data_IF_145099686903
#
_entry.id   IF_145099686903
#
_cell.length_a   1.000
_cell.length_b   1.000
_cell.length_c   1.000
_cell.angle_alpha   90.00
_cell.angle_beta   90.00
_cell.angle_gamma   90.00
#
_symmetry.space_group_name_H-M   'P 1'
#
loop_
_entity.id
_entity.type
_entity.pdbx_description
1 polymer ?
#
# COMPACT_ATOMS: atom_id res chain seq x y z
N UNK A 1 -3.13 25.01 28.67
CA UNK A 1 -4.24 24.54 28.06
C UNK A 1 -4.46 23.73 26.50
N UNK A 2 -4.31 24.50 25.33
CA UNK A 2 -4.26 24.37 24.04
C UNK A 2 -3.11 23.48 23.60
N UNK A 3 -2.09 23.55 24.05
CA UNK A 3 -0.34 22.93 23.49
C UNK A 3 -0.69 21.27 23.79
N UNK A 4 -1.13 21.23 25.20
CA UNK A 4 -1.71 19.63 25.14
C UNK A 4 -2.54 18.93 25.13
N UNK A 5 -3.75 19.63 24.57
CA UNK A 5 -4.46 19.25 23.36
C UNK A 5 -3.85 18.85 22.21
N UNK A 6 -3.17 19.41 21.29
CA UNK A 6 -2.76 19.55 20.88
C UNK A 6 -1.93 17.84 20.50
N UNK A 7 -0.97 17.86 20.75
CA UNK A 7 -0.35 16.78 21.30
C UNK A 7 -1.27 15.75 21.63
N UNK A 8 -2.53 15.76 22.66
CA UNK A 8 -2.68 14.59 22.83
C UNK A 8 -3.80 14.11 21.40
N UNK A 9 -4.35 15.04 20.49
CA UNK A 9 -4.27 14.42 19.56
C UNK A 9 -3.81 14.09 18.09
N UNK A 10 -2.63 14.43 18.46
CA UNK A 10 -1.80 14.04 17.38
C UNK A 10 -1.10 12.96 17.72
N UNK A 11 -0.95 12.40 19.01
CA UNK A 11 -0.88 11.11 19.42
C UNK A 11 -1.91 10.16 19.44
N UNK A 12 -2.67 10.24 19.80
CA UNK A 12 -3.79 9.72 19.26
C UNK A 12 -4.19 9.15 17.57
N UNK A 13 -4.06 10.31 16.66
CA UNK A 13 -3.83 10.28 15.63
C UNK A 13 -2.84 9.21 15.07
N UNK A 14 -1.35 9.48 15.67
CA UNK A 14 -0.10 8.28 15.03
C UNK A 14 -0.69 7.27 15.78
N UNK A 15 -1.24 6.54 16.63
CA UNK A 15 -1.32 6.01 17.17
C UNK A 15 -2.79 4.79 16.44
N UNK A 16 -3.81 5.83 16.11
CA UNK A 16 -4.64 4.91 14.69
C UNK A 16 -4.47 4.74 13.85
N UNK A 17 -3.35 5.48 13.16
CA UNK A 17 -2.58 5.20 12.36
C UNK A 17 -1.61 3.95 12.23
N UNK A 18 -0.67 3.68 13.12
CA UNK A 18 0.40 2.80 13.35
C UNK A 18 -0.58 1.34 13.86
N UNK A 19 -1.86 1.73 14.65
CA UNK A 19 -3.22 0.41 14.75
C UNK A 19 -3.41 0.34 13.25
N UNK A 20 -3.64 1.03 12.49
CA UNK A 20 -3.75 0.70 10.80
C UNK A 20 -3.03 -0.03 9.95
N UNK A 21 -2.31 0.65 10.08
CA UNK A 21 -0.69 -0.26 9.30
C UNK A 21 0.31 -1.23 9.78
N UNK A 22 -0.68 -2.00 11.03
CA UNK A 22 0.20 -3.07 11.76
C UNK A 22 0.65 -3.93 11.39
N UNK A 23 -0.21 -4.46 9.91
CA UNK A 23 0.45 -5.60 8.90
C UNK A 23 1.87 -5.38 8.39
N UNK A 24 1.52 -3.71 7.97
CA UNK A 24 2.76 -3.04 6.75
C UNK A 24 3.73 -3.03 7.68
N UNK A 25 4.03 -2.44 8.97
CA UNK A 25 4.79 -2.61 10.39
C UNK A 25 5.38 -4.10 10.53
N UNK A 26 5.08 -4.50 10.66
CA UNK A 26 4.61 -6.69 11.16
C UNK A 26 6.04 -6.69 9.81
N UNK A 27 5.65 -6.64 8.32
CA UNK A 27 6.23 -7.12 7.61
C UNK A 27 7.29 -5.94 7.29
N UNK A 28 7.86 -5.24 7.54
CA UNK A 28 8.81 -4.11 7.78
C UNK A 28 9.90 -4.45 8.88
N UNK A 29 9.28 -5.12 9.95
CA UNK A 29 9.96 -5.47 11.17
C UNK A 29 10.75 -6.91 10.66
N UNK A 30 9.95 -7.46 9.99
CA UNK A 30 10.55 -9.08 9.63
C UNK A 30 11.67 -8.53 8.49
N UNK A 31 12.06 -7.50 7.57
CA UNK A 31 12.74 -7.57 7.15
C UNK A 31 14.13 -7.01 7.50
N UNK A 32 13.67 -5.72 8.79
CA UNK A 32 14.77 -5.53 9.73
C UNK A 32 15.57 -6.63 10.02
N UNK A 33 14.83 -7.86 10.95
CA UNK A 33 15.12 -8.76 11.68
C UNK A 33 15.96 -10.13 10.49
N UNK A 34 15.61 -10.08 9.06
CA UNK A 34 16.38 -11.18 8.33
C UNK A 34 16.92 -10.58 7.93
N UNK A 35 17.40 -9.17 8.13
CA UNK A 35 18.65 -8.80 7.24
C UNK A 35 19.74 -9.05 8.25
N UNK A 36 19.48 -9.00 10.03
CA UNK A 36 20.17 -9.24 10.89
C UNK A 36 20.62 -10.51 11.37
N UNK A 37 19.29 -11.72 10.88
CA UNK A 37 19.36 -13.17 11.76
C UNK A 37 19.19 -13.66 10.55
N UNK A 38 20.16 -14.90 10.20
CA UNK A 38 19.82 -15.92 9.39
C UNK A 38 18.56 -16.74 10.22
N UNK A 39 17.92 -16.96 9.40
CA UNK A 39 17.22 -18.41 10.31
C UNK A 39 17.65 -19.79 9.45
N UNK A 40 18.06 -20.86 9.99
CA UNK A 40 18.45 -22.38 9.45
C UNK A 40 17.60 -22.74 8.50
N UNK A 41 18.32 -23.37 7.84
CA UNK A 41 17.10 -24.39 7.29
C UNK A 41 15.95 -23.69 6.07
N UNK A 42 15.52 -22.56 6.22
CA UNK A 42 14.72 -21.52 5.49
C UNK A 42 15.39 -20.73 4.91
N UNK A 43 15.29 -20.58 3.46
CA UNK A 43 14.78 -19.46 2.58
C UNK A 43 14.57 -18.31 3.75
N UNK A 44 15.04 -17.19 3.36
CA UNK A 44 15.10 -15.64 3.71
C UNK A 44 13.79 -15.27 3.35
N UNK A 45 12.98 -15.36 1.86
CA UNK A 45 11.76 -15.08 1.63
C UNK A 45 10.91 -15.97 1.75
N UNK A 46 10.86 -17.15 1.78
CA UNK A 46 10.56 -18.35 2.78
C UNK A 46 9.38 -17.96 3.93
N UNK A 47 10.84 -17.65 4.29
CA UNK A 47 10.14 -17.44 6.29
C UNK A 47 9.42 -16.07 5.99
N UNK A 48 9.78 -15.12 5.12
CA UNK A 48 8.65 -13.89 5.62
C UNK A 48 7.35 -14.18 5.03
N UNK A 49 7.32 -14.96 3.76
CA UNK A 49 6.02 -15.30 3.27
C UNK A 49 4.94 -16.23 4.48
N UNK A 50 5.59 -17.63 5.06
CA UNK A 50 5.56 -17.66 6.38
C UNK A 50 4.81 -17.07 6.94
N UNK A 51 5.60 -16.41 7.96
CA UNK A 51 5.38 -15.24 8.81
C UNK A 51 4.19 -14.29 8.48
N UNK A 52 3.57 -13.75 7.03
CA UNK A 52 2.88 -13.29 6.38
C UNK A 52 1.79 -13.84 6.79
N UNK A 53 1.75 -15.10 6.08
CA UNK A 53 0.46 -16.48 6.28
C UNK A 53 0.23 -16.14 7.76
N UNK A 54 0.77 -16.74 8.76
CA UNK A 54 0.85 -16.85 9.90
C UNK A 54 0.09 -15.31 10.61
N UNK A 55 0.50 -14.30 10.06
CA UNK A 55 0.01 -12.90 10.44
C UNK A 55 -1.68 -13.21 10.17
N UNK A 56 -1.91 -13.05 9.17
CA UNK A 56 -2.81 -12.91 8.44
C UNK A 56 -4.44 -14.20 9.09
N UNK A 57 -3.55 -15.47 9.26
CA UNK A 57 -4.33 -16.36 9.79
C UNK A 57 -4.89 -15.95 10.85
N UNK A 58 -3.82 -15.39 11.82
CA UNK A 58 -3.95 -15.08 13.53
C UNK A 58 -4.84 -13.95 13.58
N UNK A 59 -4.76 -13.08 12.22
CA UNK A 59 -5.58 -11.84 12.09
C UNK A 59 -7.12 -12.16 12.43
N UNK A 60 -7.49 -13.44 10.83
CA UNK A 60 -8.67 -13.75 10.93
C UNK A 60 -9.28 -14.75 12.45
N UNK A 61 -8.30 -15.37 13.15
CA UNK A 61 -8.90 -16.14 13.93
C UNK A 61 -9.36 -15.42 15.58
N UNK A 62 -8.14 -14.29 15.66
CA UNK A 62 -8.30 -13.09 16.90
C UNK A 62 -9.61 -12.23 16.35
N UNK A 63 -9.86 -11.87 15.44
CA UNK A 63 -10.99 -11.46 14.93
C UNK A 63 -10.63 -9.79 14.48
N UNK A 64 -9.17 -9.55 14.44
CA UNK A 64 -8.55 -8.21 13.90
C UNK A 64 -8.76 -7.91 12.19
N UNK A 65 -9.02 -9.17 11.63
CA UNK A 65 -9.72 -8.53 10.18
C UNK A 65 -11.24 -9.57 10.49
N UNK A 66 -11.66 -8.66 9.24
CA UNK A 66 -13.18 -9.74 8.95
C UNK A 66 -13.38 -10.24 7.76
N UNK A 67 -14.09 -10.92 7.45
CA UNK A 67 -14.14 -12.27 6.14
C UNK A 67 -14.23 -11.04 5.05
N UNK A 68 -14.54 -10.27 4.76
CA UNK A 68 -15.26 -9.43 3.60
C UNK A 68 -13.59 -8.54 3.56
N UNK A 69 -12.90 -8.00 4.50
CA UNK A 69 -11.51 -7.63 4.50
C UNK A 69 -10.46 -8.30 4.00
N UNK A 70 -10.46 -9.77 4.43
CA UNK A 70 -9.48 -10.65 3.83
C UNK A 70 -9.81 -11.23 2.32
N UNK A 71 -11.36 -10.86 2.06
CA UNK A 71 -11.30 -11.23 0.64
C UNK A 71 -10.70 -10.22 -0.15
N UNK A 72 -10.72 -8.88 0.03
CA UNK A 72 -9.75 -7.94 -0.69
C UNK A 72 -8.63 -8.16 -0.56
N UNK A 73 -7.94 -8.48 0.53
CA UNK A 73 -6.47 -8.72 0.68
C UNK A 73 -5.93 -10.23 -0.54
N UNK A 74 -6.93 -11.09 -0.55
CA UNK A 74 -6.96 -12.18 -1.58
C UNK A 74 -6.64 -11.47 -2.43
N UNK A 75 -7.28 -10.19 -3.27
CA UNK A 75 -7.52 -9.36 -4.49
C UNK A 75 -6.15 -8.58 -4.66
N UNK A 76 -6.07 -8.02 -3.54
CA UNK A 76 -4.47 -7.19 -3.61
C UNK A 76 -3.56 -8.74 -3.68
N UNK A 77 -2.99 -9.63 -3.26
CA UNK A 77 -2.14 -10.45 -3.59
C UNK A 77 -1.82 -11.35 -4.87
N UNK A 78 -3.53 -11.59 -5.85
CA UNK A 78 -3.27 -11.76 -6.86
C UNK A 78 -2.79 -10.46 -8.03
N UNK A 79 -3.85 -9.25 -7.66
CA UNK A 79 -3.39 -8.39 -8.54
C UNK A 79 -1.85 -7.79 -8.68
N UNK A 80 -1.29 -7.97 -7.62
CA UNK A 80 0.02 -7.43 -7.29
C UNK A 80 1.18 -8.64 -7.51
N UNK A 81 0.77 -9.97 -7.40
CA UNK A 81 1.53 -10.90 -8.22
C UNK A 81 1.89 -10.79 -9.65
N UNK A 82 0.54 -10.68 -10.40
CA UNK A 82 0.54 -10.29 -11.93
C UNK A 82 1.53 -9.21 -12.08
N UNK A 83 1.65 -7.66 -11.42
CA UNK A 83 2.31 -7.05 -11.69
C UNK A 83 3.61 -7.02 -11.42
N UNK A 84 3.76 -8.16 -10.34
CA UNK A 84 5.35 -8.11 -10.10
C UNK A 84 5.77 -8.87 -11.16
N UNK A 85 5.05 -10.39 -11.74
CA UNK A 85 5.35 -10.72 -12.51
C UNK A 85 6.00 -10.26 -13.71
N UNK A 86 5.18 -9.38 -14.37
CA UNK A 86 5.47 -8.70 -15.50
C UNK A 86 6.74 -7.43 -15.13
N UNK A 87 6.55 -7.06 -13.93
CA UNK A 87 8.15 -6.07 -13.36
C UNK A 87 9.20 -6.34 -13.09
N UNK A 88 8.92 -7.83 -12.75
CA UNK A 88 10.37 -8.85 -12.39
C UNK A 88 11.03 -9.85 -13.55
N UNK A 89 10.44 -9.36 -14.45
CA UNK A 89 10.70 -10.26 -15.70
C UNK A 89 12.19 -9.84 -16.12
N UNK A 90 12.79 -10.50 -16.49
CA UNK A 90 14.35 -10.24 -17.29
C UNK A 90 14.03 -9.53 -18.33
N UNK A 91 13.00 -9.74 -19.33
CA UNK A 91 13.43 -8.18 -20.29
C UNK A 91 12.28 -7.29 -19.74
N UNK A 92 11.90 -6.73 -18.75
CA UNK A 92 11.57 -6.02 -18.41
C UNK A 92 12.51 -5.36 -17.33
N UNK A 93 12.85 -5.97 -16.45
CA UNK A 93 14.14 -5.30 -15.48
C UNK A 93 13.77 -4.44 -14.08
N UNK A 94 12.53 -4.35 -14.47
CA UNK A 94 12.19 -2.88 -13.32
C UNK A 94 12.35 -3.06 -11.87
N UNK A 95 13.17 -4.22 -11.39
CA UNK A 95 13.65 -4.34 -9.63
C UNK A 95 13.91 -5.86 -9.81
N UNK A 96 14.54 -6.58 -9.54
CA UNK A 96 14.97 -7.85 -9.25
C UNK A 96 15.21 -8.66 -7.40
N UNK A 97 14.91 -9.63 -7.45
CA UNK A 97 14.68 -10.43 -5.96
C UNK A 97 15.64 -10.90 -5.70
N UNK A 98 16.90 -10.77 -5.25
CA UNK A 98 18.39 -11.34 -5.30
C UNK A 98 18.67 -12.72 -4.51
N UNK A 99 17.59 -13.03 -3.32
CA UNK A 99 17.32 -14.27 -2.96
C UNK A 99 16.46 -14.86 -3.33
N UNK A 100 15.81 -14.74 -4.44
CA UNK A 100 14.52 -15.80 -5.17
C UNK A 100 15.27 -17.28 -5.45
N UNK A 101 16.19 -17.38 -5.75
CA UNK A 101 16.92 -18.84 -6.45
C UNK A 101 16.93 -20.02 -4.78
N UNK A 102 17.12 -19.74 -4.12
CA UNK A 102 16.83 -20.18 -3.01
C UNK A 102 15.87 -20.63 -2.19
N UNK A 103 14.36 -20.10 -2.85
CA UNK A 103 13.17 -19.61 -2.09
C UNK A 103 12.14 -20.60 -2.87
N UNK A 104 11.19 -21.85 -2.29
CA UNK A 104 10.84 -22.41 -2.39
C UNK A 104 9.10 -22.02 -2.89
N UNK A 105 8.56 -21.16 -2.14
CA UNK A 105 7.13 -20.25 -2.06
C UNK A 105 7.89 -19.19 -3.30
N UNK A 106 7.58 -19.23 -4.75
CA UNK A 106 7.97 -18.31 -5.79
C UNK A 106 7.38 -18.69 -7.00
N UNK A 107 6.57 -17.65 -7.90
CA UNK A 107 6.50 -17.92 -9.41
C UNK A 107 7.36 -16.92 -10.21
N UNK A 108 7.78 -17.96 -10.70
CA UNK A 108 9.20 -17.62 -11.79
C UNK A 108 10.29 -16.78 -11.02
N UNK A 109 10.53 -15.49 -11.13
CA UNK A 109 11.28 -14.21 -10.42
C UNK A 109 10.39 -13.58 -9.20
N UNK A 110 9.42 -14.31 -9.22
CA UNK A 110 8.50 -13.36 -7.95
C UNK A 110 8.25 -14.23 -6.49
N UNK A 111 9.27 -13.99 -5.45
CA UNK A 111 8.35 -14.42 -4.46
C UNK A 111 7.00 -14.10 -3.66
N UNK A 112 6.79 -15.17 -3.21
CA UNK A 112 5.17 -15.22 -3.31
C UNK A 112 4.77 -14.08 -1.74
N UNK A 113 5.50 -14.00 -0.89
CA UNK A 113 5.47 -12.85 0.18
C UNK A 113 5.29 -11.23 -0.88
N UNK A 114 5.72 -11.46 -1.96
CA UNK A 114 5.41 -9.88 -2.44
C UNK A 114 4.28 -9.51 -2.53
N UNK A 115 3.07 -10.26 -2.95
CA UNK A 115 1.61 -9.88 -3.00
C UNK A 115 1.12 -10.03 -1.45
N UNK A 116 1.44 -10.17 -0.07
CA UNK A 116 1.56 -9.52 0.90
C UNK A 116 1.96 -8.30 1.44
N UNK A 117 3.09 -7.72 0.75
CA UNK A 117 3.30 -6.21 0.63
C UNK A 117 2.59 -4.89 0.39
N UNK A 118 1.42 -5.51 -1.24
CA UNK A 118 0.30 -5.01 -1.67
C UNK A 118 -1.03 -5.26 -0.31
N UNK A 119 -1.13 -6.65 -0.56
CA UNK A 119 -1.79 -6.59 1.11
C UNK A 119 -1.42 -5.57 2.31
N UNK A 120 -0.86 -5.54 2.65
CA UNK A 120 -0.67 -5.00 3.80
C UNK A 120 -0.72 -3.01 3.55
N UNK A 121 -1.27 -2.81 2.18
CA UNK A 121 -1.62 -1.65 2.16
C UNK A 121 -3.34 -1.66 2.09
N UNK A 122 -4.32 -2.48 1.26
CA UNK A 122 -5.06 -2.34 1.34
C UNK A 122 -5.77 -2.83 3.02
N UNK A 123 -5.01 -3.74 3.37
CA UNK A 123 -5.49 -3.86 5.56
C UNK A 123 -5.57 -2.46 5.28
N UNK A 124 -4.30 -1.53 5.43
CA UNK A 124 -3.90 -0.46 5.98
C UNK A 124 -5.15 0.80 5.55
N UNK A 125 -5.44 0.59 4.57
CA UNK A 125 -6.89 1.52 4.25
C UNK A 125 -8.13 1.29 4.51
N UNK A 126 -8.73 -0.28 4.68
CA UNK A 126 -9.91 -0.97 5.56
C UNK A 126 -9.28 -0.62 6.68
N UNK A 127 -8.62 -0.80 7.04
CA UNK A 127 -8.58 -0.77 9.02
C UNK A 127 -8.46 0.93 8.99
N UNK A 128 -7.85 1.57 8.63
CA UNK A 128 -7.97 3.28 8.42
C UNK A 128 -9.67 3.49 8.55
N UNK A 129 -10.55 3.20 7.59
CA UNK A 129 -12.10 3.28 7.29
C UNK A 129 -12.62 2.98 9.45
N UNK A 130 -12.11 1.93 9.98
CA UNK A 130 -12.19 1.63 10.78
C UNK A 130 -11.97 2.20 11.77
N UNK A 131 -10.63 2.14 12.03
CA UNK A 131 -9.61 3.49 13.15
C UNK A 131 -10.06 4.35 13.31
N UNK A 132 -10.09 5.32 12.34
CA UNK A 132 -10.43 6.79 12.01
C UNK A 132 -11.76 7.44 11.45
N UNK A 133 -12.80 6.16 11.07
CA UNK A 133 -14.22 6.17 11.46
C UNK A 133 -13.69 7.15 9.77
N UNK A 134 -13.45 6.90 8.68
CA UNK A 134 -12.94 7.94 7.63
C UNK A 134 -14.64 7.84 6.81
N UNK A 135 -15.21 9.04 6.53
CA UNK A 135 -15.97 9.20 5.88
C UNK A 135 -15.36 10.23 4.55
N UNK A 136 -16.49 10.47 3.34
CA UNK A 136 -16.22 11.50 2.19
C UNK A 136 -17.09 12.14 1.91
N UNK A 137 -16.41 13.31 1.51
CA UNK A 137 -17.70 14.35 1.37
C UNK A 137 -16.75 14.87 -0.51
N UNK A 138 -18.25 15.09 -1.43
CA UNK A 138 -17.91 15.21 -2.34
C UNK A 138 -17.10 14.57 -3.34
N UNK A 139 -17.42 13.34 -2.70
CA UNK A 139 -17.01 12.42 -3.54
C UNK A 139 -17.51 12.35 -5.32
N UNK A 140 -16.37 12.39 -6.18
CA UNK A 140 -16.79 11.98 -7.44
C UNK A 140 -17.83 10.65 -7.82
N UNK A 141 -18.35 10.73 -9.11
CA UNK A 141 -19.11 9.52 -9.31
C UNK A 141 -18.14 8.27 -9.80
N UNK A 142 -18.76 7.29 -8.69
CA UNK A 142 -18.22 5.88 -8.39
C UNK A 142 -17.16 5.56 -9.73
N UNK A 143 -18.10 5.80 -10.97
CA UNK A 143 -16.96 5.27 -12.11
C UNK A 143 -15.91 5.65 -12.38
N UNK A 144 -16.14 7.29 -12.11
CA UNK A 144 -14.57 7.62 -12.31
C UNK A 144 -13.51 7.11 -11.75
N UNK A 145 -13.76 6.41 -10.12
CA UNK A 145 -12.60 5.93 -9.57
C UNK A 145 -12.22 4.73 -10.26
N UNK A 146 -13.47 3.72 -10.71
CA UNK A 146 -12.69 3.00 -11.53
C UNK A 146 -11.99 3.19 -12.67
N UNK A 147 -12.13 3.62 -13.96
CA UNK A 147 -11.57 4.30 -14.87
C UNK A 147 -10.43 4.79 -14.15
N UNK A 148 -9.88 5.63 -13.16
CA UNK A 148 -8.65 5.71 -13.00
C UNK A 148 -7.68 4.72 -12.81
N UNK A 149 -8.55 4.10 -11.85
CA UNK A 149 -8.01 2.52 -11.23
C UNK A 149 -7.14 1.91 -11.98
N UNK A 150 -8.31 1.18 -13.57
CA UNK A 150 -7.86 0.82 -14.58
C UNK A 150 -7.12 1.13 -15.32
N UNK A 151 -7.36 2.52 -15.67
CA UNK A 151 -6.12 3.23 -16.62
C UNK A 151 -5.04 3.12 -15.65
N UNK A 152 -4.87 3.44 -14.78
CA UNK A 152 -3.51 3.30 -14.01
C UNK A 152 -2.65 1.55 -14.09
N UNK A 153 -3.59 0.98 -13.82
CA UNK A 153 -3.29 -0.64 -13.63
C UNK A 153 -2.79 -0.75 -14.79
N UNK A 154 -3.65 -0.71 -16.17
CA UNK A 154 -2.77 -0.69 -17.61
C UNK A 154 -1.93 -0.19 -17.84
N UNK A 155 -1.79 1.38 -17.59
CA UNK A 155 -0.54 2.20 -17.63
C UNK A 155 0.70 1.49 -16.70
N UNK A 156 0.51 0.75 -15.91
CA UNK A 156 1.74 -0.23 -14.80
C UNK A 156 1.97 -0.88 -15.95
N UNK A 157 1.63 -2.16 -17.10
CA UNK A 157 2.01 -2.50 -17.75
C UNK A 157 2.53 -1.99 -19.34
N UNK A 158 2.10 -0.69 -19.22
CA UNK A 158 2.18 -0.47 -20.96
C UNK A 158 3.36 0.52 -21.12
N UNK A 159 3.96 1.11 -20.31
CA UNK A 159 5.21 2.31 -19.82
C UNK A 159 5.82 1.63 -20.56
N UNK A 160 6.54 0.52 -20.75
CA UNK A 160 7.44 -0.28 -20.98
C UNK A 160 7.93 0.13 -22.40
N UNK A 161 6.40 -0.22 -23.27
CA UNK A 161 6.35 -0.54 -24.40
C UNK A 161 5.69 0.55 -25.31
N UNK A 162 4.85 1.97 -24.60
CA UNK A 162 4.38 2.70 -24.63
C UNK A 162 4.15 3.77 -24.10
N UNK A 163 4.09 4.98 -24.56
CA UNK A 163 3.85 6.74 -23.73
C UNK A 163 3.68 5.94 -22.03
N UNK A 164 4.13 6.66 -21.53
CA UNK A 164 3.58 6.58 -19.93
C UNK A 164 2.89 7.93 -19.83
N UNK A 165 1.67 7.66 -19.81
CA UNK A 165 0.09 8.54 -19.68
C UNK A 165 0.36 9.14 -18.55
N UNK A 166 1.28 8.63 -17.28
CA UNK A 166 0.83 8.91 -15.93
C UNK A 166 0.74 10.39 -15.48
N UNK A 167 0.60 11.61 -16.60
CA UNK A 167 0.77 13.05 -16.70
C UNK A 167 -0.62 13.43 -16.71
N UNK A 168 -1.59 12.38 -17.46
CA UNK A 168 -2.73 12.74 -18.08
C UNK A 168 -3.33 11.99 -16.79
N UNK A 169 -2.86 11.04 -16.40
CA UNK A 169 -3.58 10.49 -14.90
C UNK A 169 -3.57 11.39 -13.85
N UNK A 170 -2.46 12.00 -13.57
CA UNK A 170 -2.48 12.63 -12.26
C UNK A 170 -3.33 14.52 -12.68
N UNK A 171 -3.33 14.85 -14.11
CA UNK A 171 -4.44 15.74 -14.69
C UNK A 171 -5.98 15.48 -13.81
N UNK A 172 -6.31 14.43 -14.43
CA UNK A 172 -7.77 13.67 -14.36
C UNK A 172 -8.02 13.59 -12.67
N UNK A 173 -6.94 12.74 -11.77
CA UNK A 173 -6.95 12.78 -10.54
C UNK A 173 -7.33 14.20 -10.24
N UNK A 174 -6.46 14.99 -10.26
CA UNK A 174 -6.66 16.28 -9.85
C UNK A 174 -8.03 16.98 -10.01
N UNK A 175 -8.83 17.12 -11.26
CA UNK A 175 -9.72 17.46 -11.64
C UNK A 175 -10.90 16.78 -10.80
N UNK A 176 -11.02 15.30 -10.79
CA UNK A 176 -11.85 14.98 -10.00
C UNK A 176 -12.19 14.64 -8.73
N UNK A 177 -10.99 15.02 -7.89
CA UNK A 177 -11.08 14.94 -6.08
C UNK A 177 -10.63 16.11 -6.13
N UNK A 178 -10.52 17.24 -6.83
CA UNK A 178 -9.80 18.42 -6.14
C UNK A 178 -11.16 18.75 -5.09
N UNK A 179 -12.46 18.76 -5.44
CA UNK A 179 -13.19 19.04 -3.54
C UNK A 179 -13.70 17.64 -2.96
N UNK A 180 -12.92 17.22 -2.98
CA UNK A 180 -13.05 15.84 -2.50
C UNK A 180 -12.23 16.04 -0.67
N UNK A 181 -12.96 15.94 0.37
CA UNK A 181 -12.55 16.10 1.47
C UNK A 181 -12.50 14.68 2.41
N UNK A 182 -11.75 14.12 3.13
CA UNK A 182 -11.87 12.89 3.81
C UNK A 182 -12.48 13.29 5.56
N UNK A 183 -13.13 13.11 5.99
CA UNK A 183 -13.37 13.93 7.35
C UNK A 183 -12.91 12.54 7.87
N UNK A 184 -12.22 12.54 9.22
CA UNK A 184 -11.84 11.36 10.23
C UNK A 184 -12.12 11.58 12.07
N UNK A 185 -12.09 10.96 12.28
CA UNK A 185 -12.20 10.97 13.91
C UNK A 185 -10.90 10.98 14.78
N UNK A 186 -10.16 12.34 15.64
CA UNK A 186 -9.21 12.07 16.23
C UNK A 186 -9.64 12.02 17.59
N UNK A 187 -9.93 10.97 18.34
CA UNK A 187 -10.19 10.98 19.81
C UNK A 187 -11.57 11.83 20.10
N UNK A 188 -11.94 12.71 20.04
CA UNK A 188 -13.18 12.95 20.35
C UNK A 188 -13.80 14.14 18.75
N UNK A 189 -12.51 14.68 18.29
CA UNK A 189 -13.25 15.31 17.55
C UNK A 189 -13.25 14.91 16.47
N UNK A 190 -13.65 15.50 14.95
CA UNK A 190 -13.83 15.56 13.81
C UNK A 190 -12.76 16.04 13.14
N UNK A 191 -12.00 15.73 12.23
CA UNK A 191 -11.07 16.59 11.51
C UNK A 191 -10.93 16.58 9.87
N UNK A 192 -11.18 16.86 9.13
CA UNK A 192 -11.39 17.17 7.64
C UNK A 192 -9.74 17.31 7.23
N UNK A 193 -9.77 16.85 6.01
CA UNK A 193 -8.17 16.80 5.06
C UNK A 193 -8.74 16.87 3.11
N UNK A 194 -8.22 17.44 2.20
CA UNK A 194 -8.10 17.13 1.22
C UNK A 194 -7.79 15.39 0.91
N UNK A 195 -8.54 15.15 0.21
CA UNK A 195 -8.37 13.64 0.03
C UNK A 195 -7.23 13.37 -0.88
N UNK A 196 -6.82 14.17 -1.85
CA UNK A 196 -5.65 14.39 -2.95
C UNK A 196 -4.50 14.38 -1.25
N UNK A 197 -3.95 15.44 -0.53
CA UNK A 197 -3.47 15.10 0.67
C UNK A 197 -3.09 14.42 1.61
N UNK A 198 -4.49 13.45 1.46
CA UNK A 198 -4.52 12.43 2.08
C UNK A 198 -3.41 11.11 1.45
N UNK A 199 -3.93 10.72 0.15
CA UNK A 199 -2.61 10.34 -1.03
C UNK A 199 -1.55 10.14 -1.25
N UNK A 200 -1.37 11.77 -1.23
CA UNK A 200 -0.44 12.28 -1.53
C UNK A 200 0.72 12.01 0.02
N UNK A 201 0.64 12.00 1.04
CA UNK A 201 1.05 11.55 2.10
C UNK A 201 1.34 10.38 2.28
N UNK A 202 0.33 9.30 1.92
CA UNK A 202 0.20 8.24 2.10
C UNK A 202 1.45 7.41 1.60
N UNK A 203 1.16 7.72 -0.10
CA UNK A 203 2.08 7.49 -1.05
C UNK A 203 3.32 7.63 -0.27
N UNK A 204 3.69 8.80 0.20
CA UNK A 204 5.52 9.07 0.65
C UNK A 204 5.58 8.36 1.80
N UNK A 205 4.93 7.82 2.54
CA UNK A 205 5.42 7.10 3.98
C UNK A 205 5.30 5.40 2.96
N UNK A 206 4.89 4.98 2.31
CA UNK A 206 4.65 3.77 1.41
C UNK A 206 6.52 3.87 0.68
N UNK A 207 6.47 4.73 0.37
CA UNK A 207 7.97 5.60 -0.32
C UNK A 207 8.97 5.37 0.42
N UNK A 208 8.96 5.61 1.48
CA UNK A 208 9.59 5.53 2.61
C UNK A 208 10.20 3.81 3.22
N UNK A 209 8.40 3.03 3.28
CA UNK A 209 9.01 1.66 3.24
C UNK A 209 9.48 1.26 2.35
N UNK A 210 9.14 1.62 1.24
CA UNK A 210 10.00 0.59 -0.04
C UNK A 210 11.65 1.43 0.19
N UNK A 211 12.11 2.28 0.45
CA UNK A 211 13.58 2.33 1.01
C UNK A 211 14.16 1.68 2.19
N UNK A 212 12.99 1.59 3.27
CA UNK A 212 13.29 -0.01 4.50
C UNK A 212 13.86 -1.28 3.34
N UNK A 213 12.67 -1.74 2.27
CA UNK A 213 12.88 -2.98 1.68
C UNK A 213 13.92 -2.76 1.16
N UNK A 214 14.74 -2.25 0.23
CA UNK A 214 15.69 -1.68 -0.57
C UNK A 214 17.02 -1.57 0.14
N UNK A 215 17.08 -1.60 1.32
CA UNK A 215 17.93 -1.27 2.19
C UNK A 215 18.22 -2.21 3.06
N UNK A 216 17.16 -3.08 3.11
CA UNK A 216 17.01 -4.39 4.15
C UNK A 216 17.39 -5.53 2.39
N UNK A 217 17.65 -5.06 1.49
CA UNK A 217 18.10 -6.18 0.32
C UNK A 217 17.11 -7.04 -0.01
N UNK A 218 16.14 -6.62 0.14
CA UNK A 218 14.57 -7.66 0.14
C UNK A 218 14.25 -7.53 -1.47
N UNK A 219 15.00 -6.05 -2.05
CA UNK A 219 15.28 -6.17 -3.57
C UNK A 219 15.35 -5.24 -4.66
N UNK A 220 15.90 -5.31 -5.10
CA UNK A 220 16.97 -3.73 -6.00
C UNK A 220 16.51 -3.47 -7.28
N UNK A 221 16.32 -2.15 -7.11
CA UNK A 221 16.61 -1.52 -8.29
C UNK A 221 17.74 -1.18 -8.96
N UNK A 222 17.76 -1.02 -10.83
CA UNK A 222 18.70 -1.75 -11.34
C UNK A 222 19.91 -0.24 -11.41
N UNK A 223 19.17 0.86 -10.10
CA UNK A 223 20.33 1.97 -10.07
C UNK A 223 20.63 2.14 -8.36
N UNK A 224 20.30 0.41 -7.85
CA UNK A 224 21.32 -0.12 -6.46
C UNK A 224 22.12 -1.06 -6.95
N UNK A 225 22.57 -1.43 -7.65
CA UNK A 225 23.16 -3.04 -8.03
C UNK A 225 24.60 -2.88 -7.34
N UNK A 226 25.46 -1.67 -7.42
CA UNK A 226 26.94 -1.43 -6.51
C UNK A 226 26.39 -0.95 -5.06
N UNK A 227 25.96 -0.06 -4.74
CA UNK A 227 25.54 0.60 -3.86
C UNK A 227 23.96 1.09 -3.54
N UNK A 228 23.73 0.94 -1.68
CA UNK A 228 22.32 1.53 -1.70
C UNK A 228 22.20 3.43 -1.66
N UNK A 229 21.10 3.30 -2.49
CA UNK A 229 20.64 5.15 -2.25
C UNK A 229 19.07 5.01 -2.13
N UNK A 230 18.76 6.36 -2.05
CA UNK A 230 17.61 6.70 -1.90
C UNK A 230 16.96 6.59 -3.21
N UNK A 231 15.55 5.77 -3.30
CA UNK A 231 15.02 5.58 -4.32
C UNK A 231 14.29 7.27 -4.72
N UNK A 232 14.35 7.04 -6.25
CA UNK A 232 14.49 8.69 -7.00
C UNK A 232 12.77 8.89 -6.24
N UNK A 233 12.48 10.29 -5.83
CA UNK A 233 11.23 10.73 -5.66
C UNK A 233 9.97 10.63 -6.66
N UNK A 234 10.29 10.77 -7.87
CA UNK A 234 9.43 10.26 -8.75
C UNK A 234 8.78 9.24 -8.49
N UNK A 235 8.96 8.18 -7.77
CA UNK A 235 8.12 6.99 -7.24
C UNK A 235 7.23 6.98 -6.52
N UNK A 236 7.03 8.35 -5.89
CA UNK A 236 5.81 8.82 -4.97
C UNK A 236 4.88 8.98 -6.03
N UNK A 237 5.28 9.39 -7.30
CA UNK A 237 4.17 9.37 -8.39
C UNK A 237 3.42 8.19 -8.49
N UNK A 238 4.28 7.12 -8.84
CA UNK A 238 3.80 5.88 -9.02
C UNK A 238 2.76 5.00 -7.68
N UNK A 239 3.54 5.20 -6.31
CA UNK A 239 2.39 4.72 -5.32
C UNK A 239 1.07 5.71 -5.04
N UNK A 240 1.62 6.68 -5.66
CA UNK A 240 0.04 7.68 -5.54
C UNK A 240 -0.69 7.23 -6.37
N UNK A 241 -0.62 7.06 -7.87
CA UNK A 241 -1.59 5.99 -8.18
C UNK A 241 -2.18 4.78 -8.17
N UNK A 242 -1.15 4.40 -7.58
CA UNK A 242 -1.34 2.88 -6.97
C UNK A 242 -2.01 2.96 -5.89
N UNK A 243 -2.23 3.68 -5.06
CA UNK A 243 -2.66 4.13 -3.80
C UNK A 243 -4.26 4.41 -4.25
N UNK A 244 -4.78 5.24 -5.21
CA UNK A 244 -5.94 5.10 -5.90
C UNK A 244 -6.39 3.66 -6.24
N UNK A 245 -5.76 3.19 -7.30
CA UNK A 245 -6.07 1.32 -7.55
C UNK A 245 -6.65 0.89 -6.37
N UNK A 246 -5.87 0.90 -5.11
CA UNK A 246 -5.85 0.44 -3.82
C UNK A 246 -7.32 0.97 -3.31
N UNK A 247 -7.34 2.20 -3.03
CA UNK A 247 -8.48 2.71 -2.50
C UNK A 247 -9.73 2.17 -3.19
N UNK A 248 -9.52 2.01 -4.72
CA UNK A 248 -10.70 1.86 -5.39
C UNK A 248 -11.50 0.18 -4.92
N UNK A 249 -10.23 -0.70 -4.58
CA UNK A 249 -10.57 -1.61 -4.04
C UNK A 249 -10.79 -2.22 -3.35
N UNK A 250 -10.58 -1.57 -2.05
CA UNK A 250 -11.11 -1.52 -0.78
C UNK A 250 -12.34 -0.52 -0.59
N UNK A 251 -12.98 0.33 -1.53
CA UNK A 251 -13.97 0.95 -1.43
C UNK A 251 -15.11 0.25 -1.94
N UNK A 252 -15.18 -0.75 -2.75
CA UNK A 252 -15.96 -2.14 -2.65
C UNK A 252 -17.03 -2.46 -1.31
N UNK A 253 -16.48 -2.24 -0.52
CA UNK A 253 -16.55 -2.95 0.93
C UNK A 253 -17.47 -1.56 2.18
N UNK A 254 -16.50 -0.80 1.41
CA UNK A 254 -17.03 0.77 2.30
C UNK A 254 -17.95 1.90 0.56
N UNK A 255 -18.74 1.20 0.37
CA UNK A 255 -19.09 2.23 -0.66
C UNK A 255 -20.15 3.33 0.09
N UNK A 256 -21.01 2.88 1.09
CA UNK A 256 -21.90 3.42 1.46
C UNK A 256 -21.42 4.55 2.32
N UNK A 257 -19.85 4.20 2.78
CA UNK A 257 -19.11 5.65 3.59
C UNK A 257 -18.55 6.62 2.23
N UNK A 258 -18.44 6.31 1.42
CA UNK A 258 -17.99 7.10 0.02
C UNK A 258 -18.74 9.00 -0.72
N UNK A 259 -20.43 8.47 -0.09
CA UNK A 259 -21.30 9.83 -0.30
C UNK A 259 -21.93 10.10 1.12
N UNK A 260 -21.06 10.87 1.70
CA UNK A 260 -21.86 11.79 2.91
C UNK A 260 -22.24 13.14 2.10
N UNK A 261 -23.74 12.97 1.82
CA UNK A 261 -24.37 14.05 1.44
C UNK A 261 -24.37 15.37 2.64
N UNK A 262 -23.14 16.17 2.86
CA UNK A 262 -24.31 17.26 3.25
C UNK A 262 -24.85 17.99 3.35
N UNK A 263 -26.52 17.90 3.38
CA UNK A 263 -27.11 18.91 2.78
C UNK A 263 -27.06 19.89 3.69
#
# INVERSE_FOLDING_TARGET
MHMRAFFTELWYFFTANLRASCFGVFLLSIFLLTEVVTIPLISRYDFIFLAAVIFQVCALIFGFERLKEFFVIILFHVLATIMELFKTNPAIGSWTYPAVGGAIFTLASVPLFTGFLYSAIGSYISRSFTFLKLSYQRFPDYYHLWILAVLSYVNFFTHHFFYDIRYILFAYVLIIFFRTKVHFQVYKKERSMPFLLTVFLTAFFVWIAENIGTFTKIWFYPSQLEYWRLISLGKVGSWFLLLILSFALVSIIYRNKLQHDTA
#
